data_IF_935398647595
#
_entry.id   IF_935398647595
#
_cell.length_a   1.000
_cell.length_b   1.000
_cell.length_c   1.000
_cell.angle_alpha   90.00
_cell.angle_beta   90.00
_cell.angle_gamma   90.00
#
_symmetry.space_group_name_H-M   'P 1'
#
loop_
_entity.id
_entity.type
_entity.pdbx_description
1 polymer ?
#
# COMPACT_ATOMS: atom_id res chain seq x y z
N UNK A 1 -19.91 -27.54 64.54
CA UNK A 1 -18.89 -27.32 63.34
C UNK A 1 -20.48 -27.77 62.22
N UNK A 2 -20.17 -26.70 61.49
CA UNK A 2 -20.36 -26.52 60.16
C UNK A 2 -21.37 -26.93 59.01
N UNK A 3 -22.30 -26.88 58.89
CA UNK A 3 -23.60 -26.25 58.15
C UNK A 3 -23.08 -26.52 56.96
N UNK A 4 -24.48 -27.30 56.41
CA UNK A 4 -24.65 -27.44 55.32
C UNK A 4 -25.80 -26.35 55.06
N UNK A 5 -25.44 -25.00 53.74
CA UNK A 5 -26.48 -23.85 53.73
C UNK A 5 -27.23 -24.46 52.72
N UNK A 6 -28.07 -24.54 52.47
CA UNK A 6 -29.56 -24.63 51.31
C UNK A 6 -29.84 -23.59 51.64
N UNK A 7 -30.07 -22.12 50.92
CA UNK A 7 -30.84 -21.19 50.74
C UNK A 7 -31.70 -21.37 49.63
N UNK A 8 -33.01 -21.75 49.79
CA UNK A 8 -34.22 -21.29 49.02
C UNK A 8 -34.40 -19.41 48.46
N UNK A 9 -34.43 -19.41 47.01
CA UNK A 9 -34.54 -18.13 46.72
C UNK A 9 -35.64 -17.86 45.68
N UNK A 10 -36.55 -17.64 46.36
CA UNK A 10 -38.31 -17.34 45.74
C UNK A 10 -37.50 -16.29 44.28
N UNK A 11 -38.11 -16.68 42.86
CA UNK A 11 -38.49 -16.37 42.70
C UNK A 11 -38.93 -14.84 42.38
N UNK A 12 -38.76 -13.54 41.95
CA UNK A 12 -39.41 -12.55 42.20
C UNK A 12 -39.14 -11.96 40.68
N UNK A 13 -40.08 -11.55 39.68
CA UNK A 13 -39.89 -11.22 38.38
C UNK A 13 -39.64 -9.83 38.44
N UNK A 14 -38.96 -9.12 37.93
CA UNK A 14 -38.77 -7.67 37.72
C UNK A 14 -39.59 -7.85 36.26
N UNK A 15 -40.63 -6.73 36.35
CA UNK A 15 -41.72 -6.07 35.42
C UNK A 15 -40.38 -5.19 34.13
N UNK A 16 -40.67 -5.40 33.34
CA UNK A 16 -39.64 -4.40 32.17
C UNK A 16 -40.70 -3.61 31.81
N UNK A 17 -40.43 -2.29 32.57
CA UNK A 17 -41.36 -1.15 32.10
C UNK A 17 -39.79 -0.45 30.63
N UNK A 18 -40.63 -1.37 29.47
CA UNK A 18 -40.61 -0.24 27.95
C UNK A 18 -40.43 1.54 28.14
N UNK A 19 -39.47 1.78 28.60
CA UNK A 19 -38.81 3.09 28.29
C UNK A 19 -38.60 3.59 26.21
N UNK A 20 -39.56 3.54 25.81
CA UNK A 20 -39.45 4.08 24.64
C UNK A 20 -38.54 5.53 24.28
N UNK A 21 -37.14 5.30 24.40
CA UNK A 21 -36.38 6.45 23.98
C UNK A 21 -36.50 6.08 23.04
N UNK A 22 -36.56 7.32 22.23
CA UNK A 22 -36.83 7.77 20.59
C UNK A 22 -35.00 8.24 20.72
N UNK A 23 -34.52 6.89 19.46
CA UNK A 23 -33.56 7.41 19.27
C UNK A 23 -33.57 8.73 18.65
N UNK A 24 -33.13 9.93 18.86
CA UNK A 24 -32.44 11.13 17.69
C UNK A 24 -31.27 10.69 17.53
N UNK A 25 -31.33 10.34 16.06
CA UNK A 25 -29.76 10.10 15.58
C UNK A 25 -29.22 11.46 15.90
N UNK A 26 -27.85 11.68 16.70
CA UNK A 26 -27.12 13.06 16.41
C UNK A 26 -26.57 13.30 15.33
N UNK A 27 -27.23 14.65 14.54
CA UNK A 27 -26.76 15.35 13.68
C UNK A 27 -25.68 16.09 13.90
N UNK A 28 -24.86 15.55 14.43
CA UNK A 28 -23.53 16.16 14.43
C UNK A 28 -23.45 16.46 12.95
N UNK A 29 -23.64 17.50 12.66
CA UNK A 29 -22.44 18.33 11.40
C UNK A 29 -21.19 18.37 11.55
N UNK A 30 -20.24 17.28 11.05
CA UNK A 30 -18.90 17.17 11.11
C UNK A 30 -17.98 18.84 11.20
N UNK A 31 -17.53 19.16 12.05
CA UNK A 31 -16.90 20.51 11.84
C UNK A 31 -15.62 20.49 10.74
N UNK A 32 -15.40 21.33 9.78
CA UNK A 32 -14.85 21.09 8.67
C UNK A 32 -13.23 21.09 8.97
N UNK A 33 -12.16 20.51 8.40
CA UNK A 33 -11.07 20.68 8.88
C UNK A 33 -10.05 22.40 8.92
N UNK A 34 -9.73 23.22 9.77
CA UNK A 34 -8.67 24.16 9.77
C UNK A 34 -7.45 23.62 9.89
N UNK A 35 -7.00 23.79 8.60
CA UNK A 35 -5.57 23.29 8.10
C UNK A 35 -4.55 24.65 9.11
N UNK A 36 -5.14 25.75 9.82
CA UNK A 36 -4.20 26.97 9.88
C UNK A 36 -4.33 27.54 8.70
N UNK A 37 -3.98 29.12 8.47
CA UNK A 37 -4.06 30.43 7.85
C UNK A 37 -2.10 29.85 7.67
N UNK A 38 -2.25 29.17 6.26
CA UNK A 38 -0.59 29.54 5.21
C UNK A 38 -0.84 30.91 4.74
N UNK A 39 -1.05 31.82 4.58
CA UNK A 39 -1.54 32.98 3.51
C UNK A 39 -2.14 32.45 2.36
N UNK A 40 -3.56 31.96 2.43
CA UNK A 40 -3.88 30.93 1.39
C UNK A 40 -4.79 31.98 0.74
N UNK A 41 -4.05 33.32 0.13
CA UNK A 41 -5.53 33.91 -0.84
C UNK A 41 -6.25 32.94 -1.38
N UNK A 42 -7.11 33.81 -1.99
CA UNK A 42 -8.54 33.10 -2.54
C UNK A 42 -8.04 32.19 -4.02
N UNK A 43 -7.01 32.28 -4.28
CA UNK A 43 -6.29 31.57 -5.46
C UNK A 43 -5.53 30.75 -5.58
N UNK A 44 -5.25 29.82 -4.46
CA UNK A 44 -4.65 28.34 -3.62
C UNK A 44 -5.20 27.62 -3.82
N UNK A 45 -4.68 26.78 -4.45
CA UNK A 45 -5.50 25.22 -4.38
C UNK A 45 -5.13 23.86 -3.44
N UNK A 46 -6.02 23.66 -2.52
CA UNK A 46 -5.68 22.48 -1.26
C UNK A 46 -5.73 21.37 -1.81
N UNK A 47 -5.02 20.55 -1.74
CA UNK A 47 -4.88 19.08 -1.65
C UNK A 47 -4.04 18.40 -1.11
N UNK A 48 -5.18 17.48 -0.41
CA UNK A 48 -4.83 16.41 0.59
C UNK A 48 -4.41 15.10 -0.13
N UNK A 49 -3.69 14.54 0.17
CA UNK A 49 -3.25 13.32 0.13
C UNK A 49 -3.07 12.28 1.01
N UNK A 50 -3.22 11.34 0.47
CA UNK A 50 -3.73 9.71 1.55
C UNK A 50 -3.18 8.78 0.84
N UNK A 51 -2.51 7.61 1.52
CA UNK A 51 -2.19 5.89 0.74
C UNK A 51 -2.12 4.77 1.91
N UNK A 52 -1.73 3.89 1.27
CA UNK A 52 -2.18 2.62 2.39
C UNK A 52 -2.73 2.61 3.60
N UNK A 53 -3.95 2.40 2.44
CA UNK A 53 -5.19 2.30 3.51
C UNK A 53 -5.61 0.59 3.52
N UNK A 54 -5.05 -0.22 3.12
CA UNK A 54 -4.81 -1.41 2.77
C UNK A 54 -6.32 -1.73 3.45
N UNK A 55 -7.54 -1.37 2.31
CA UNK A 55 -9.04 -2.34 2.49
C UNK A 55 -9.21 -3.54 1.89
N UNK A 56 -8.97 -4.97 2.73
CA UNK A 56 -9.05 -5.69 2.71
C UNK A 56 -10.15 -6.43 2.26
N UNK A 57 -10.75 -7.86 2.03
CA UNK A 57 -11.45 -8.41 1.34
C UNK A 57 -12.21 -9.06 2.55
N UNK A 58 -11.65 -9.29 3.82
CA UNK A 58 -11.97 -9.68 5.33
C UNK A 58 -11.63 -9.50 6.54
N UNK A 59 -12.13 -8.78 7.57
CA UNK A 59 -11.78 -8.24 8.57
C UNK A 59 -11.18 -9.53 9.44
N UNK A 60 -11.29 -10.41 9.05
CA UNK A 60 -10.11 -11.27 9.95
C UNK A 60 -8.74 -11.37 9.48
N UNK A 61 -8.23 -10.78 8.96
CA UNK A 61 -6.76 -10.71 8.63
C UNK A 61 -6.29 -9.77 7.95
N UNK A 62 -7.41 -8.17 7.81
CA UNK A 62 -6.78 -7.08 6.92
C UNK A 62 -6.51 -6.19 7.39
N UNK A 63 -5.45 -5.56 7.24
CA UNK A 63 -4.57 -4.29 8.39
C UNK A 63 -5.02 -3.73 8.95
N UNK A 64 -6.71 -3.00 8.23
CA UNK A 64 -6.93 -1.62 8.42
C UNK A 64 -8.67 -2.07 8.88
N UNK A 65 -8.55 -2.25 10.17
CA UNK A 65 -9.96 -2.33 10.68
C UNK A 65 -10.40 -1.54 11.66
N UNK A 66 -9.37 -1.63 12.67
CA UNK A 66 -9.94 -0.50 13.99
C UNK A 66 -10.03 0.84 13.56
N UNK A 67 -8.90 1.35 12.70
CA UNK A 67 -8.59 2.73 12.20
C UNK A 67 -9.96 3.22 10.84
N UNK A 68 -11.17 2.31 10.29
CA UNK A 68 -11.80 2.50 9.28
C UNK A 68 -12.69 3.48 10.06
N UNK A 69 -13.46 3.75 11.00
CA UNK A 69 -13.98 4.49 11.97
C UNK A 69 -13.54 6.24 11.98
N UNK A 70 -12.08 5.86 12.07
CA UNK A 70 -11.22 7.18 11.73
C UNK A 70 -11.17 7.56 10.59
N UNK A 71 -10.84 6.78 9.99
CA UNK A 71 -11.07 6.86 8.23
C UNK A 71 -12.22 7.69 7.95
N UNK A 72 -13.36 6.90 8.25
CA UNK A 72 -14.59 7.78 7.68
C UNK A 72 -14.75 8.88 8.21
N UNK A 73 -14.33 9.45 9.31
CA UNK A 73 -14.52 10.75 10.03
C UNK A 73 -13.48 12.00 9.70
N UNK A 74 -12.47 10.96 8.81
CA UNK A 74 -11.82 12.16 8.75
C UNK A 74 -12.40 12.55 6.93
N UNK A 75 -12.83 11.61 6.19
CA UNK A 75 -13.50 12.02 5.10
C UNK A 75 -14.69 12.55 4.96
N UNK A 76 -15.40 12.37 6.44
CA UNK A 76 -16.49 13.36 6.64
C UNK A 76 -16.32 14.65 7.12
N UNK A 77 -15.02 15.20 7.48
CA UNK A 77 -14.53 16.37 8.15
C UNK A 77 -14.04 17.04 6.76
N UNK A 78 -13.21 16.10 6.09
CA UNK A 78 -12.84 16.86 4.95
C UNK A 78 -14.11 17.46 3.92
N UNK A 79 -15.05 16.50 3.69
CA UNK A 79 -15.98 16.66 2.94
C UNK A 79 -16.80 18.31 3.53
N UNK A 80 -16.53 18.76 4.73
CA UNK A 80 -17.05 19.78 5.19
C UNK A 80 -16.15 21.08 5.06
N UNK A 81 -14.73 20.85 4.85
CA UNK A 81 -13.90 21.56 4.52
C UNK A 81 -13.94 22.54 3.05
N UNK A 82 -12.84 23.15 3.29
CA UNK A 82 -12.28 24.22 1.66
C UNK A 82 -11.19 23.22 1.16
N UNK A 83 -11.21 22.24 1.04
CA UNK A 83 -10.17 21.42 0.06
C UNK A 83 -11.22 21.48 -1.20
N UNK A 84 -9.86 21.35 -1.97
CA UNK A 84 -10.50 21.17 -3.67
C UNK A 84 -9.93 20.02 -4.08
N UNK A 85 -9.02 19.10 -3.77
CA UNK A 85 -8.97 17.65 -4.16
C UNK A 85 -8.31 16.63 -3.36
N UNK A 86 -8.95 15.72 -2.87
CA UNK A 86 -8.41 14.20 -2.28
C UNK A 86 -7.49 13.59 -3.19
N UNK A 87 -6.59 13.34 -3.09
CA UNK A 87 -5.39 12.20 -3.57
C UNK A 87 -5.99 11.11 -2.76
N UNK A 88 -5.80 9.71 -3.47
CA UNK A 88 -5.46 8.52 -2.99
C UNK A 88 -4.16 7.97 -3.78
N UNK A 89 -3.04 8.12 -2.92
CA UNK A 89 -2.10 7.75 -3.52
C UNK A 89 -1.80 5.82 -3.21
N UNK A 90 -2.32 5.29 -3.78
CA UNK A 90 -2.09 3.98 -3.72
C UNK A 90 -3.00 3.31 -2.92
N UNK A 91 -2.61 2.00 -2.80
CA UNK A 91 -3.20 1.20 -1.55
C UNK A 91 -4.24 1.53 -1.47
N UNK A 92 -5.40 1.66 -1.96
CA UNK A 92 -6.71 2.21 -1.58
C UNK A 92 -6.99 0.70 -1.08
N UNK A 93 -6.98 -0.30 -1.84
CA UNK A 93 -7.66 -1.71 -1.54
C UNK A 93 -6.32 -3.00 -1.51
N UNK A 94 -6.42 -3.92 -0.96
CA UNK A 94 -5.81 -5.04 -0.61
C UNK A 94 -6.20 -6.01 -1.62
N UNK A 95 -5.26 -6.65 -2.28
CA UNK A 95 -5.58 -8.11 -3.08
C UNK A 95 -4.25 -8.95 -2.39
N UNK A 96 -3.13 -8.23 -1.73
CA UNK A 96 -1.55 -9.11 -1.22
C UNK A 96 -2.04 -9.51 -0.28
N UNK A 97 -2.41 -8.93 1.15
CA UNK A 97 -2.86 -9.48 2.60
C UNK A 97 -3.63 -10.03 2.74
N UNK A 98 -3.24 -11.61 1.71
CA UNK A 98 -4.73 -12.72 2.23
C UNK A 98 -3.56 -13.95 2.71
N UNK A 99 -4.24 -14.66 3.12
CA UNK A 99 -3.65 -15.77 3.62
C UNK A 99 -3.76 -17.19 2.97
N UNK A 100 -3.24 -18.12 2.38
CA UNK A 100 -2.99 -19.28 1.49
C UNK A 100 -4.41 -20.21 1.91
N UNK A 101 -4.79 -19.97 3.14
CA UNK A 101 -6.24 -20.45 3.46
C UNK A 101 -7.42 -20.34 2.98
N UNK A 102 -7.52 -18.46 2.72
CA UNK A 102 -8.81 -18.20 2.21
C UNK A 102 -9.05 -18.10 0.90
N UNK A 103 -10.21 -18.77 0.31
CA UNK A 103 -10.17 -19.09 -0.95
C UNK A 103 -11.23 -17.99 -1.36
N UNK A 104 -10.14 -17.75 -2.61
CA UNK A 104 -10.18 -16.19 -3.04
C UNK A 104 -11.21 -16.52 -4.52
N UNK A 105 -11.98 -15.35 -4.88
CA UNK A 105 -12.35 -15.60 -6.01
C UNK A 105 -11.74 -15.65 -7.02
N UNK A 106 -12.03 -16.31 -8.39
CA UNK A 106 -10.83 -16.38 -9.02
C UNK A 106 -11.19 -15.37 -10.11
N UNK A 107 -12.23 -14.48 -10.28
CA UNK A 107 -12.66 -13.25 -11.12
C UNK A 107 -12.15 -12.47 -10.06
N UNK A 108 -11.59 -11.37 -11.13
CA UNK A 108 -10.53 -10.19 -10.71
C UNK A 108 -11.56 -9.13 -10.05
N UNK A 109 -12.99 -9.06 -10.78
CA UNK A 109 -13.78 -8.34 -10.25
C UNK A 109 -14.70 -8.89 -9.35
N UNK A 110 -14.72 -10.13 -9.43
CA UNK A 110 -15.65 -10.71 -7.73
C UNK A 110 -15.04 -10.14 -6.62
N UNK A 111 -13.32 -10.30 -6.84
CA UNK A 111 -12.93 -10.17 -5.72
C UNK A 111 -12.47 -8.64 -5.28
N UNK A 112 -12.71 -7.44 -6.19
CA UNK A 112 -12.74 -6.00 -6.07
C UNK A 112 -14.21 -5.64 -5.38
N UNK A 113 -15.46 -6.16 -5.90
CA UNK A 113 -16.44 -5.76 -5.36
C UNK A 113 -16.70 -6.15 -3.92
N UNK A 114 -16.24 -7.43 -3.86
CA UNK A 114 -16.32 -7.97 -2.53
C UNK A 114 -15.48 -7.19 -1.34
N UNK A 115 -14.13 -6.57 -1.82
CA UNK A 115 -13.23 -5.71 -0.95
C UNK A 115 -14.63 -4.35 -0.88
N UNK A 116 -14.83 -4.30 -1.61
CA UNK A 116 -15.44 -2.85 -1.99
C UNK A 116 -17.28 -2.74 -0.81
N UNK A 117 -17.78 -4.20 -0.68
CA UNK A 117 -18.33 -4.53 0.27
C UNK A 117 -18.31 -4.21 1.28
N UNK A 118 -17.24 -5.56 2.02
CA UNK A 118 -16.70 -5.46 3.16
C UNK A 118 -16.11 -4.05 3.63
N UNK A 119 -15.59 -2.83 3.17
CA UNK A 119 -15.58 -1.77 3.26
C UNK A 119 -16.13 -0.65 2.78
N UNK A 120 -17.60 -0.94 2.60
CA UNK A 120 -18.78 -0.25 1.92
C UNK A 120 -18.90 1.25 2.43
N UNK A 121 -19.05 1.20 3.66
CA UNK A 121 -19.01 2.46 4.71
C UNK A 121 -17.58 3.71 4.26
N UNK A 122 -16.05 3.41 4.21
CA UNK A 122 -15.58 4.39 3.70
C UNK A 122 -15.42 4.43 1.99
N UNK A 123 -16.20 3.30 1.51
CA UNK A 123 -16.50 3.45 0.17
C UNK A 123 -17.15 4.80 -0.07
N UNK A 124 -18.55 4.52 0.42
CA UNK A 124 -19.71 5.97 0.61
C UNK A 124 -19.22 6.63 0.75
N UNK A 125 -17.78 6.78 2.00
CA UNK A 125 -17.17 8.36 2.27
C UNK A 125 -16.67 8.61 1.66
N UNK A 126 -16.31 8.12 0.30
CA UNK A 126 -15.06 8.71 -0.25
C UNK A 126 -16.19 9.06 -1.21
N UNK A 127 -17.35 8.60 -1.87
CA UNK A 127 -18.46 9.20 -2.92
C UNK A 127 -19.06 10.28 -2.17
N UNK A 128 -19.08 10.35 -0.99
CA UNK A 128 -19.77 11.57 -0.14
C UNK A 128 -18.67 12.67 -0.23
N UNK A 129 -17.27 12.62 -0.17
CA UNK A 129 -16.34 13.79 -0.38
C UNK A 129 -16.30 14.20 -2.10
N UNK A 130 -16.55 13.55 -3.19
CA UNK A 130 -17.15 13.79 -4.34
C UNK A 130 -18.18 14.70 -4.45
N UNK A 131 -19.15 14.06 -3.75
CA UNK A 131 -20.75 15.08 -3.93
C UNK A 131 -20.56 16.18 -3.14
N UNK A 132 -19.78 16.92 -2.60
CA UNK A 132 -19.27 17.69 -2.32
C UNK A 132 -18.78 18.88 -2.78
N UNK A 133 -18.01 18.22 -4.21
CA UNK A 133 -17.40 19.43 -5.07
C UNK A 133 -16.05 19.29 -5.37
N UNK A 134 -15.27 17.98 -4.03
CA UNK A 134 -14.13 18.03 -3.78
C UNK A 134 -13.59 17.00 -5.27
N UNK A 135 -12.67 17.07 -5.69
CA UNK A 135 -12.28 16.02 -6.70
C UNK A 135 -11.43 15.14 -6.08
N UNK A 136 -12.03 13.58 -6.06
CA UNK A 136 -11.20 12.78 -5.92
C UNK A 136 -10.01 12.32 -6.72
N UNK A 137 -9.11 11.89 -7.04
CA UNK A 137 -8.07 11.31 -7.88
C UNK A 137 -7.34 9.79 -7.04
N UNK A 138 -7.14 9.37 -8.09
CA UNK A 138 -6.64 7.45 -7.43
C UNK A 138 -5.46 7.28 -8.28
N UNK A 139 -4.37 6.84 -7.57
CA UNK A 139 -2.84 6.83 -8.58
C UNK A 139 -3.10 5.20 -7.92
N UNK A 140 -2.40 4.29 -9.01
CA UNK A 140 -2.16 2.54 -8.20
C UNK A 140 -1.44 2.98 -7.47
N UNK A 141 -1.64 1.49 -6.41
CA UNK A 141 -0.18 0.80 -5.43
C UNK A 141 -0.25 -0.51 -6.01
N UNK A 142 0.94 -0.59 -5.26
CA UNK A 142 1.16 -2.39 -5.51
C UNK A 142 0.18 -3.21 -4.53
N UNK A 143 -0.76 -3.13 -3.88
CA UNK A 143 -1.75 -4.20 -3.25
C UNK A 143 -2.45 -4.00 -4.09
N UNK A 144 -2.83 -3.36 -4.67
CA UNK A 144 -4.18 -3.03 -5.40
C UNK A 144 -3.62 -3.23 -7.12
N UNK A 145 -2.58 -3.53 -7.47
CA UNK A 145 -1.62 -3.35 -8.84
C UNK A 145 -2.37 -3.73 -9.80
N UNK A 146 -3.40 -4.91 -9.77
CA UNK A 146 -4.72 -5.18 -10.92
C UNK A 146 -5.65 -4.72 -10.87
N UNK A 147 -6.13 -3.85 -9.87
CA UNK A 147 -7.65 -2.76 -9.93
C UNK A 147 -7.25 -2.48 -10.98
N UNK A 148 -8.29 -2.63 -12.13
CA UNK A 148 -8.31 -1.80 -13.25
C UNK A 148 -9.32 -0.50 -13.31
N UNK A 149 -8.82 0.20 -14.18
CA UNK A 149 -9.31 1.32 -14.06
C UNK A 149 -11.01 1.24 -14.32
N UNK A 150 -11.84 0.28 -15.13
CA UNK A 150 -13.37 0.18 -15.35
C UNK A 150 -13.58 -0.74 -13.79
N UNK A 151 -13.10 -1.70 -13.32
CA UNK A 151 -12.92 -1.76 -11.18
C UNK A 151 -13.40 -1.08 -10.86
N UNK A 152 -12.60 -0.30 -11.03
CA UNK A 152 -12.43 1.28 -9.78
C UNK A 152 -13.80 2.58 -10.30
N UNK A 153 -13.95 3.09 -11.54
CA UNK A 153 -15.21 3.56 -11.78
C UNK A 153 -16.07 2.99 -11.87
N UNK A 154 -16.51 1.27 -11.85
CA UNK A 154 -18.01 0.94 -10.99
C UNK A 154 -17.73 1.02 -9.59
N UNK A 155 -16.83 0.67 -9.23
CA UNK A 155 -17.24 1.24 -7.64
C UNK A 155 -16.97 2.24 -7.00
N UNK A 156 -16.23 3.08 -7.55
CA UNK A 156 -16.58 4.57 -7.01
C UNK A 156 -16.73 5.18 -8.58
N UNK A 157 -17.84 5.60 -9.09
CA UNK A 157 -18.18 6.22 -10.26
C UNK A 157 -17.92 7.56 -10.23
N UNK A 158 -17.19 7.93 -11.48
CA UNK A 158 -16.72 9.52 -11.19
C UNK A 158 -15.60 9.67 -10.81
N UNK A 159 -14.69 9.05 -10.21
CA UNK A 159 -13.28 8.58 -9.43
C UNK A 159 -12.04 9.19 -10.59
N UNK A 160 -11.32 10.31 -10.41
CA UNK A 160 -10.75 10.57 -11.38
C UNK A 160 -9.32 9.59 -11.37
N UNK A 161 -8.51 9.29 -12.62
CA UNK A 161 -7.90 8.12 -12.12
C UNK A 161 -6.26 8.39 -12.59
N UNK A 162 -5.29 8.21 -12.10
CA UNK A 162 -3.67 9.03 -12.63
C UNK A 162 -3.11 7.72 -12.43
N UNK A 163 -2.83 6.85 -14.07
CA UNK A 163 -1.98 5.97 -14.54
C UNK A 163 -1.45 6.41 -15.91
N UNK A 164 -0.21 5.62 -15.64
CA UNK A 164 0.74 5.79 -16.84
C UNK A 164 1.01 4.46 -17.78
N UNK A 165 1.44 3.48 -17.28
CA UNK A 165 1.57 2.45 -17.78
C UNK A 165 0.54 1.29 -16.23
N UNK A 166 0.42 -0.47 -16.75
CA UNK A 166 -0.11 -1.30 -15.95
C UNK A 166 0.13 -1.77 -14.97
N UNK A 167 -0.59 -1.38 -13.83
CA UNK A 167 -0.03 -0.96 -12.29
C UNK A 167 0.32 -0.29 -11.78
N UNK A 168 0.72 1.07 -12.36
CA UNK A 168 1.27 2.56 -11.92
C UNK A 168 0.54 3.70 -12.52
N UNK A 169 1.31 4.28 -11.55
CA UNK A 169 0.91 6.16 -12.58
C UNK A 169 1.42 7.34 -11.49
N UNK A 170 2.00 7.96 -12.19
CA UNK A 170 2.48 9.54 -11.84
C UNK A 170 1.58 10.70 -12.18
N UNK A 171 0.78 11.26 -11.12
CA UNK A 171 0.12 12.30 -11.50
C UNK A 171 0.56 13.33 -10.99
N UNK A 172 0.60 14.81 -12.10
CA UNK A 172 0.98 15.72 -12.31
C UNK A 172 -0.33 16.29 -11.98
N UNK A 173 -0.01 18.12 -10.96
CA UNK A 173 -0.67 18.33 -10.56
C UNK A 173 -0.27 19.83 -9.84
N UNK A 174 -1.15 20.64 -9.63
CA UNK A 174 -0.45 21.94 -8.44
C UNK A 174 -1.40 22.82 -9.84
N UNK A 175 -0.94 24.50 -9.28
CA UNK A 175 -1.38 25.46 -10.18
C UNK A 175 -0.34 25.26 -11.20
N UNK A 176 1.16 25.04 -11.18
CA UNK A 176 2.23 25.66 -11.74
C UNK A 176 2.43 23.76 -12.60
N UNK A 177 1.27 22.88 -11.97
CA UNK A 177 1.82 21.66 -12.88
C UNK A 177 3.35 21.24 -11.91
N UNK A 178 3.45 21.62 -10.65
CA UNK A 178 4.95 21.72 -10.11
C UNK A 178 4.56 20.35 -9.29
N UNK A 179 3.48 19.88 -8.83
CA UNK A 179 3.77 18.46 -7.85
C UNK A 179 4.07 17.30 -8.61
N UNK A 180 4.23 16.32 -8.51
CA UNK A 180 4.25 15.25 -8.78
C UNK A 180 3.66 13.90 -7.44
N UNK A 181 3.20 12.97 -7.70
CA UNK A 181 2.22 11.98 -6.95
C UNK A 181 2.28 10.64 -7.48
N UNK A 182 3.19 10.18 -6.90
CA UNK A 182 3.29 8.45 -7.01
C UNK A 182 3.01 7.85 -5.81
N UNK A 183 2.81 6.11 -6.15
CA UNK A 183 2.93 5.45 -4.82
C UNK A 183 4.09 5.80 -4.33
N UNK A 184 5.34 4.89 -5.16
CA UNK A 184 6.57 4.59 -5.11
C UNK A 184 6.94 3.08 -5.56
N UNK A 185 5.97 2.00 -5.45
CA UNK A 185 6.20 1.16 -5.84
C UNK A 185 7.39 0.89 -6.74
N UNK A 186 7.38 1.47 -8.09
CA UNK A 186 8.03 1.56 -9.15
C UNK A 186 9.57 1.20 -9.24
N UNK A 187 10.32 1.34 -8.11
CA UNK A 187 11.56 1.26 -7.86
C UNK A 187 12.04 -0.05 -7.08
N UNK A 188 10.89 -0.58 -6.57
CA UNK A 188 10.94 -1.63 -5.59
C UNK A 188 11.20 -2.79 -6.65
N UNK A 189 12.25 -3.74 -6.30
CA UNK A 189 11.99 -4.58 -7.23
C UNK A 189 11.05 -6.04 -6.57
N UNK A 190 10.55 -5.89 -5.63
CA UNK A 190 9.81 -6.91 -5.26
C UNK A 190 8.12 -6.11 -5.44
N UNK A 191 8.06 -4.78 -5.96
CA UNK A 191 6.85 -4.28 -5.85
C UNK A 191 6.52 -3.63 -7.12
N UNK A 192 7.78 -3.70 -7.94
CA UNK A 192 7.63 -2.68 -9.26
C UNK A 192 6.35 -4.17 -10.13
N UNK A 193 5.57 -3.56 -11.04
CA UNK A 193 5.11 -4.65 -11.89
C UNK A 193 6.55 -5.39 -12.91
N UNK A 194 6.25 -6.75 -12.81
CA UNK A 194 6.93 -7.27 -13.78
C UNK A 194 6.23 -8.10 -14.93
N UNK A 195 6.11 -7.96 -16.13
CA UNK A 195 5.59 -8.25 -17.56
C UNK A 195 6.45 -9.22 -17.83
N UNK A 196 7.70 -9.74 -17.50
CA UNK A 196 9.10 -10.71 -18.02
C UNK A 196 8.82 -11.94 -17.00
N UNK A 197 9.43 -11.74 -16.25
CA UNK A 197 9.97 -12.85 -15.53
C UNK A 197 9.61 -14.48 -15.48
N UNK A 198 8.08 -14.08 -15.26
CA UNK A 198 6.85 -15.41 -15.28
C UNK A 198 5.97 -15.63 -17.21
N UNK A 199 6.89 -14.92 -17.92
CA UNK A 199 6.26 -15.18 -19.28
C UNK A 199 6.29 -16.96 -19.83
N UNK A 200 6.96 -17.62 -19.24
CA UNK A 200 6.70 -18.86 -19.75
C UNK A 200 5.79 -19.70 -18.66
N UNK A 201 5.49 -19.35 -18.10
CA UNK A 201 4.23 -19.33 -17.08
C UNK A 201 2.89 -19.01 -17.70
N UNK A 202 2.91 -17.75 -17.60
CA UNK A 202 1.81 -16.86 -17.80
C UNK A 202 1.50 -16.94 -19.27
N UNK A 203 2.28 -17.06 -20.31
CA UNK A 203 1.98 -17.53 -21.69
C UNK A 203 1.97 -16.18 -21.98
N UNK A 204 1.24 -15.88 -23.05
CA UNK A 204 0.18 -14.73 -23.67
C UNK A 204 -0.35 -13.62 -22.76
N UNK A 205 -0.64 -14.39 -21.47
CA UNK A 205 -1.50 -13.25 -20.84
C UNK A 205 -0.51 -12.27 -20.17
N UNK A 206 -0.83 -10.92 -20.44
CA UNK A 206 -0.51 -9.64 -19.78
C UNK A 206 -0.24 -9.57 -18.13
N UNK A 207 0.35 -10.53 -17.56
CA UNK A 207 0.70 -10.75 -16.10
C UNK A 207 1.70 -9.70 -16.07
N UNK A 208 1.58 -8.84 -14.46
CA UNK A 208 2.13 -7.91 -14.38
C UNK A 208 2.91 -8.03 -12.50
N UNK A 209 2.04 -9.52 -11.92
CA UNK A 209 2.40 -9.41 -10.83
C UNK A 209 4.05 -10.27 -10.41
N UNK A 210 4.22 -8.90 -9.40
CA UNK A 210 6.14 -9.40 -8.88
C UNK A 210 5.80 -10.04 -7.91
N UNK A 211 7.67 -10.46 -7.36
CA UNK A 211 7.67 -11.45 -6.55
C UNK A 211 7.15 -11.03 -5.21
N UNK A 212 6.74 -9.57 -4.41
CA UNK A 212 6.05 -9.24 -3.76
C UNK A 212 4.34 -9.63 -3.09
N UNK A 213 4.09 -9.68 -4.11
CA UNK A 213 2.96 -10.55 -4.12
C UNK A 213 2.67 -11.90 -3.33
N UNK A 214 3.79 -13.07 -3.89
CA UNK A 214 4.13 -14.30 -2.63
C UNK A 214 4.62 -13.82 -1.38
N UNK A 215 5.56 -12.63 -1.49
CA UNK A 215 6.22 -12.43 -0.10
C UNK A 215 5.23 -11.90 0.70
N UNK A 216 4.17 -11.11 0.53
CA UNK A 216 2.97 -10.41 1.33
C UNK A 216 1.87 -12.04 2.00
N UNK A 217 1.50 -12.19 0.80
CA UNK A 217 0.96 -13.97 1.16
C UNK A 217 1.48 -15.18 2.22
N UNK A 218 3.00 -15.18 2.35
CA UNK A 218 3.85 -15.63 3.29
C UNK A 218 3.70 -14.93 4.25
N UNK A 219 3.72 -13.74 4.55
CA UNK A 219 3.61 -12.97 5.60
C UNK A 219 2.44 -13.31 6.29
N UNK A 220 1.47 -12.75 5.91
CA UNK A 220 -0.31 -12.36 6.18
C UNK A 220 -0.48 -13.90 6.95
N UNK A 221 0.40 -15.00 5.91
CA UNK A 221 -0.15 -16.73 6.66
C UNK A 221 0.83 -16.92 7.87
N UNK A 222 1.65 -16.02 7.98
CA UNK A 222 2.44 -16.41 9.22
C UNK A 222 2.10 -15.64 10.36
N UNK A 223 1.03 -14.51 10.14
CA UNK A 223 0.29 -14.02 11.29
C UNK A 223 -0.73 -14.38 11.50
N UNK A 224 -1.79 -14.70 10.49
CA UNK A 224 -2.45 -15.63 10.71
C UNK A 224 -2.46 -16.85 11.57
N UNK A 225 -2.00 -17.79 11.06
CA UNK A 225 -0.81 -18.51 11.49
C UNK A 225 0.00 -18.29 13.37
N UNK A 226 -0.25 -17.11 13.67
CA UNK A 226 0.38 -16.31 15.00
C UNK A 226 1.39 -16.81 15.35
N UNK A 227 2.57 -16.81 13.82
CA UNK A 227 3.85 -16.62 14.05
C UNK A 227 4.53 -18.44 14.81
N UNK A 228 3.54 -19.54 14.76
CA UNK A 228 4.32 -20.40 15.94
C UNK A 228 4.71 -21.63 14.87
N UNK A 229 4.79 -21.66 13.24
CA UNK A 229 5.00 -22.67 12.49
C UNK A 229 6.85 -22.66 12.97
N UNK A 230 7.32 -24.26 12.78
CA UNK A 230 8.72 -24.01 13.17
C UNK A 230 9.06 -23.52 11.67
N UNK A 231 10.85 -23.26 12.19
CA UNK A 231 11.73 -23.07 11.11
C UNK A 231 11.84 -24.25 9.83
N UNK A 232 12.12 -23.20 8.69
CA UNK A 232 12.43 -24.40 7.65
C UNK A 232 14.23 -24.96 7.51
N UNK A 233 15.26 -25.83 7.46
CA UNK A 233 16.26 -26.03 6.91
C UNK A 233 16.03 -25.79 5.41
N UNK A 234 16.73 -24.52 5.00
CA UNK A 234 16.45 -23.44 3.71
C UNK A 234 18.24 -24.25 2.81
N UNK A 235 18.11 -24.45 1.68
CA UNK A 235 19.34 -24.68 0.35
C UNK A 235 19.78 -23.66 1.19
N UNK A 236 21.13 -23.91 1.43
CA UNK A 236 22.48 -22.61 1.24
C UNK A 236 22.85 -22.62 -0.28
N UNK A 237 23.18 -20.93 -0.35
CA UNK A 237 23.75 -20.59 -1.63
C UNK A 237 24.91 -19.70 -1.16
N UNK A 238 26.03 -20.26 -2.22
CA UNK A 238 27.43 -19.58 -1.41
C UNK A 238 27.41 -18.09 -2.30
N UNK A 239 28.05 -16.97 -1.53
CA UNK A 239 28.06 -15.60 -2.54
C UNK A 239 29.19 -15.81 -3.21
N UNK A 240 28.35 -15.72 -4.83
CA UNK A 240 28.97 -15.27 -5.77
C UNK A 240 30.70 -14.30 -5.43
N UNK A 241 31.31 -14.68 -6.90
CA UNK A 241 32.81 -13.51 -6.56
C UNK A 241 31.89 -12.13 -6.87
N UNK A 242 32.70 -11.22 -6.62
CA UNK A 242 32.82 -9.52 -6.48
C UNK A 242 32.01 -9.03 -7.59
N UNK A 243 33.27 -9.46 -8.93
CA UNK A 243 33.13 -9.42 -10.28
C UNK A 243 31.64 -9.86 -11.17
N UNK A 244 31.13 -11.04 -10.28
CA UNK A 244 30.43 -11.08 -11.15
C UNK A 244 28.83 -11.16 -10.71
N UNK A 245 28.18 -10.01 -11.25
CA UNK A 245 27.47 -8.80 -11.38
C UNK A 245 25.88 -9.78 -11.07
N UNK A 246 25.64 -10.00 -12.29
CA UNK A 246 24.38 -11.29 -12.24
C UNK A 246 23.98 -12.17 -11.25
N UNK A 247 25.04 -12.77 -11.26
CA UNK A 247 25.20 -13.36 -10.27
C UNK A 247 24.95 -13.06 -8.70
N UNK A 248 25.17 -11.75 -8.76
CA UNK A 248 25.47 -11.11 -6.91
C UNK A 248 23.87 -10.92 -7.24
N UNK A 249 23.12 -10.44 -8.27
CA UNK A 249 21.93 -9.94 -7.95
C UNK A 249 20.80 -10.72 -7.93
N UNK A 250 21.30 -12.29 -8.34
CA UNK A 250 20.53 -13.48 -7.98
C UNK A 250 20.35 -13.82 -6.63
N UNK A 251 21.90 -13.35 -5.79
CA UNK A 251 22.10 -13.91 -4.23
C UNK A 251 21.49 -12.80 -3.61
N UNK A 252 21.45 -11.38 -3.96
CA UNK A 252 20.26 -10.75 -3.16
C UNK A 252 19.02 -11.27 -3.15
N UNK A 253 18.49 -11.55 -3.97
CA UNK A 253 16.94 -12.20 -4.40
C UNK A 253 16.92 -13.31 -3.58
N UNK A 254 18.04 -14.16 -3.28
CA UNK A 254 17.96 -15.34 -2.66
C UNK A 254 18.27 -15.05 -1.62
N UNK A 255 19.03 -13.93 -0.56
CA UNK A 255 18.95 -13.53 0.75
C UNK A 255 17.43 -13.13 1.17
N UNK A 256 16.90 -12.00 0.35
CA UNK A 256 16.07 -11.88 0.64
C UNK A 256 14.79 -13.04 1.10
N UNK A 257 14.60 -13.55 -0.04
CA UNK A 257 13.72 -14.85 0.73
C UNK A 257 14.18 -15.56 1.46
N UNK A 258 15.09 -15.84 1.85
CA UNK A 258 15.78 -17.02 2.73
C UNK A 258 15.51 -16.22 4.35
N UNK A 259 15.34 -14.82 4.15
CA UNK A 259 15.02 -13.61 5.08
C UNK A 259 13.56 -13.72 5.54
N UNK A 260 12.58 -13.65 4.55
CA UNK A 260 11.56 -13.44 4.68
C UNK A 260 10.85 -15.12 5.04
N UNK A 261 11.57 -15.93 4.35
CA UNK A 261 10.59 -17.55 5.03
C UNK A 261 11.45 -18.19 6.42
N UNK A 262 12.15 -17.29 6.92
CA UNK A 262 13.03 -17.49 8.10
C UNK A 262 11.76 -16.63 9.12
N UNK A 263 11.54 -15.20 8.65
CA UNK A 263 11.08 -13.85 9.54
C UNK A 263 9.78 -14.64 9.85
N UNK A 264 9.05 -14.86 8.96
CA UNK A 264 7.50 -15.51 8.62
C UNK A 264 7.57 -16.72 8.65
N UNK A 265 7.47 -17.77 9.42
CA UNK A 265 7.18 -19.27 9.35
C UNK A 265 5.91 -19.38 8.68
N UNK A 266 5.75 -20.30 8.18
CA UNK A 266 3.98 -20.89 7.74
C UNK A 266 4.22 -22.48 7.84
N UNK A 267 3.32 -22.63 8.25
CA UNK A 267 2.92 -24.55 8.42
C UNK A 267 3.57 -25.02 7.27
N UNK A 268 2.92 -24.69 6.47
CA UNK A 268 3.08 -25.24 4.44
C UNK A 268 4.12 -26.04 4.53
N UNK A 269 4.96 -27.06 4.02
CA UNK A 269 6.24 -27.68 4.05
C UNK A 269 6.91 -27.20 2.66
N UNK A 270 8.44 -26.61 2.72
CA UNK A 270 8.59 -25.73 1.50
C UNK A 270 8.66 -26.09 -0.06
N UNK A 271 8.04 -27.55 -0.23
CA UNK A 271 7.42 -27.77 -1.10
C UNK A 271 6.29 -28.05 -1.31
N UNK A 272 5.59 -27.61 -1.13
CA UNK A 272 4.03 -27.72 -0.49
C UNK A 272 3.53 -26.99 -1.20
N UNK A 273 2.87 -26.92 -2.47
CA UNK A 273 1.76 -26.15 -3.69
C UNK A 273 1.17 -25.64 -3.13
N UNK A 274 1.19 -24.92 -1.91
CA UNK A 274 -0.05 -24.03 -1.58
C UNK A 274 -0.24 -22.59 -1.86
N UNK A 275 0.68 -21.85 -2.87
CA UNK A 275 0.18 -20.49 -3.30
C UNK A 275 -0.80 -20.51 -4.19
N UNK A 276 -1.66 -20.07 -4.56
CA UNK A 276 -2.25 -20.13 -5.56
C UNK A 276 -2.34 -18.58 -6.16
N UNK A 277 -2.45 -18.78 -7.15
CA UNK A 277 -2.92 -16.90 -8.16
C UNK A 277 -3.85 -17.28 -9.14
N UNK A 278 -5.12 -17.14 -8.95
CA UNK A 278 -6.12 -17.37 -9.60
C UNK A 278 -6.87 -16.31 -10.12
N UNK A 279 -5.43 -14.53 -10.27
CA UNK A 279 -5.92 -13.58 -11.16
C UNK A 279 -4.42 -13.56 -11.79
N UNK A 280 -4.03 -12.90 -12.93
CA UNK A 280 -3.10 -12.66 -13.55
C UNK A 280 -2.33 -13.48 -14.05
N UNK A 281 -3.28 -14.92 -14.71
CA UNK A 281 -2.74 -15.50 -15.95
C UNK A 281 -2.02 -16.67 -15.63
N UNK A 282 -1.97 -16.64 -13.87
CA UNK A 282 -1.29 -18.08 -13.10
C UNK A 282 -2.80 -18.99 -13.39
N UNK A 283 -2.12 -20.53 -13.59
CA UNK A 283 -2.80 -21.58 -13.82
C UNK A 283 -2.50 -22.74 -13.26
N UNK A 284 -1.26 -22.57 -12.19
CA UNK A 284 -1.31 -23.64 -10.79
C UNK A 284 -0.94 -23.27 -8.95
N UNK A 285 -0.47 -24.39 -8.95
CA UNK A 285 -0.50 -23.64 -7.31
C UNK A 285 1.30 -24.07 -7.31
N UNK A 286 2.25 -22.93 -6.41
CA UNK A 286 3.54 -23.12 -6.08
C UNK A 286 3.54 -23.20 -4.85
N UNK A 287 5.05 -23.01 -4.64
CA UNK A 287 5.97 -23.65 -3.11
C UNK A 287 7.09 -22.62 -3.08
N UNK A 288 7.16 -22.65 -1.60
CA UNK A 288 8.22 -21.62 -1.31
C UNK A 288 9.43 -22.31 -1.80
N UNK A 289 9.64 -23.23 -2.77
CA UNK A 289 11.13 -24.34 -3.15
C UNK A 289 10.71 -23.06 -4.55
N UNK A 290 9.72 -22.83 -4.93
CA UNK A 290 9.67 -22.29 -6.65
C UNK A 290 9.94 -21.13 -6.38
N UNK A 291 9.75 -20.14 -4.98
CA UNK A 291 10.21 -19.03 -5.21
C UNK A 291 12.14 -18.43 -4.53
N UNK A 292 11.96 -19.32 -3.69
CA UNK A 292 13.50 -19.74 -3.00
C UNK A 292 14.52 -19.97 -4.68
N UNK A 293 15.45 -19.29 -4.70
CA UNK A 293 16.32 -19.23 -5.76
C UNK A 293 17.53 -20.37 -5.32
N UNK A 294 18.42 -21.48 -5.51
CA UNK A 294 19.11 -22.24 -5.79
C UNK A 294 20.27 -22.58 -6.66
N UNK A 295 21.14 -23.11 -6.02
CA UNK A 295 22.55 -23.72 -6.88
C UNK A 295 21.89 -24.52 -7.83
N UNK A 296 22.07 -24.18 -9.44
CA UNK A 296 21.56 -25.16 -10.04
C UNK A 296 23.07 -26.01 -10.95
N UNK A 297 22.96 -26.67 -11.42
CA UNK A 297 23.90 -28.02 -12.10
C UNK A 297 24.75 -27.23 -12.47
N UNK A 298 24.76 -26.10 -12.95
CA UNK A 298 25.89 -25.18 -14.18
C UNK A 298 26.54 -24.65 -13.30
N UNK A 299 26.39 -24.26 -11.96
CA UNK A 299 26.79 -23.17 -10.57
C UNK A 299 26.16 -22.06 -10.79
N UNK A 300 25.00 -21.93 -11.58
CA UNK A 300 24.20 -20.49 -11.59
C UNK A 300 23.17 -20.66 -10.42
N UNK A 301 22.86 -19.27 -9.99
CA UNK A 301 21.47 -19.77 -9.10
C UNK A 301 20.24 -19.02 -9.72
N UNK A 302 19.47 -19.38 -9.65
CA UNK A 302 17.84 -19.50 -10.64
C UNK A 302 16.83 -20.09 -9.58
N UNK A 303 15.49 -19.38 -9.32
CA UNK A 303 14.29 -20.11 -8.83
C UNK A 303 13.64 -20.59 -10.02
N UNK A 304 12.44 -20.96 -9.76
CA UNK A 304 11.23 -21.47 -10.78
C UNK A 304 10.42 -20.13 -11.05
N UNK A 305 10.24 -19.30 -10.23
CA UNK A 305 9.30 -18.15 -10.33
C UNK A 305 10.45 -17.35 -10.19
N UNK A 306 9.63 -15.95 -11.47
CA UNK A 306 10.93 -14.83 -11.13
C UNK A 306 12.32 -15.66 -11.94
N UNK A 307 12.70 -16.59 -12.05
CA UNK A 307 13.46 -17.11 -13.08
C UNK A 307 14.85 -15.87 -13.76
N UNK A 308 15.71 -15.54 -13.01
CA UNK A 308 17.06 -14.99 -13.81
C UNK A 308 16.03 -13.07 -13.98
N UNK A 309 15.45 -13.00 -12.89
CA UNK A 309 14.52 -11.58 -13.01
C UNK A 309 16.12 -10.61 -13.13
N UNK A 310 17.00 -10.54 -12.72
CA UNK A 310 17.90 -9.80 -12.62
C UNK A 310 18.67 -9.01 -14.05
N UNK A 311 18.42 -10.24 -14.64
CA UNK A 311 18.73 -9.98 -16.23
C UNK A 311 18.06 -9.07 -16.86
N UNK A 312 16.71 -9.22 -16.27
CA UNK A 312 15.63 -8.94 -17.01
C UNK A 312 15.15 -6.96 -16.87
N UNK A 313 16.05 -6.82 -15.28
CA UNK A 313 15.23 -5.62 -14.80
C UNK A 313 15.51 -4.39 -15.62
N UNK A 314 16.49 -4.18 -16.55
CA UNK A 314 16.46 -2.87 -17.57
C UNK A 314 15.47 -2.63 -18.19
N UNK A 315 15.15 -4.06 -18.89
CA UNK A 315 13.33 -3.79 -19.46
C UNK A 315 12.46 -3.93 -18.88
N UNK A 316 12.20 -4.00 -17.73
CA UNK A 316 11.24 -4.26 -16.80
C UNK A 316 11.04 -2.61 -16.27
N UNK A 317 12.31 -1.88 -15.91
CA UNK A 317 12.32 -0.77 -15.97
C UNK A 317 12.21 0.56 -17.10
N UNK A 318 11.99 0.03 -17.83
CA UNK A 318 11.96 0.54 -19.09
C UNK A 318 10.62 0.27 -20.03
N UNK A 319 9.87 -0.53 -19.27
CA UNK A 319 8.66 -1.09 -19.35
C UNK A 319 7.65 -0.07 -17.78
N UNK A 320 8.33 0.23 -17.31
CA UNK A 320 7.82 0.88 -15.92
C UNK A 320 8.18 2.36 -16.15
N UNK A 321 8.48 3.12 -17.28
CA UNK A 321 9.01 4.47 -17.28
C UNK A 321 9.92 4.88 -16.31
N UNK A 322 10.69 4.51 -15.79
CA UNK A 322 12.15 4.32 -14.67
C UNK A 322 12.94 5.72 -15.54
N UNK A 323 13.39 6.64 -15.19
CA UNK A 323 14.00 7.66 -16.12
C UNK A 323 15.14 7.49 -15.43
N UNK A 324 16.07 7.31 -14.53
CA UNK A 324 17.43 7.07 -14.29
C UNK A 324 17.14 5.33 -13.59
N UNK A 325 17.72 4.41 -14.54
CA UNK A 325 18.07 3.12 -14.30
C UNK A 325 19.01 2.62 -12.61
N UNK A 326 18.21 1.55 -12.16
CA UNK A 326 18.54 1.31 -10.76
C UNK A 326 19.63 0.35 -11.12
N UNK A 327 20.41 0.11 -10.43
CA UNK A 327 21.08 -1.26 -10.20
C UNK A 327 20.63 -2.32 -9.69
N UNK A 328 20.32 -4.01 -10.01
CA UNK A 328 19.27 -4.31 -9.61
C UNK A 328 19.93 -4.87 -8.53
N UNK A 329 21.21 -5.33 -8.22
CA UNK A 329 21.68 -5.85 -6.84
C UNK A 329 21.43 -5.00 -5.65
N UNK A 330 21.57 -3.59 -6.02
CA UNK A 330 21.45 -2.47 -5.29
C UNK A 330 20.25 -2.69 -4.71
N UNK A 331 18.94 -2.56 -5.71
CA UNK A 331 17.77 -2.16 -5.33
C UNK A 331 17.45 -3.43 -4.44
N UNK A 332 17.77 -4.53 -4.94
CA UNK A 332 16.83 -5.43 -4.36
C UNK A 332 17.69 -5.96 -2.81
N UNK A 333 19.10 -5.69 -2.76
CA UNK A 333 19.08 -5.69 -1.09
C UNK A 333 18.48 -4.52 -0.51
N UNK A 334 18.25 -3.72 -1.16
CA UNK A 334 17.27 -2.20 -0.65
C UNK A 334 15.71 -2.21 0.03
N UNK A 335 15.34 -3.81 -0.96
CA UNK A 335 14.05 -3.88 -1.08
C UNK A 335 13.16 -3.08 -0.11
N UNK A 336 13.41 -3.26 1.38
CA UNK A 336 12.91 -3.57 2.90
C UNK A 336 13.29 -1.89 3.43
N UNK A 337 13.99 -0.57 2.76
CA UNK A 337 15.33 0.29 2.57
C UNK A 337 13.81 1.54 2.02
N UNK A 338 12.64 2.25 3.83
CA UNK A 338 12.40 3.04 2.99
C UNK A 338 12.87 4.38 2.81
N UNK A 339 14.55 4.41 3.28
CA UNK A 339 15.44 5.37 2.69
C UNK A 339 15.49 5.60 1.41
N UNK A 340 15.76 4.14 1.00
CA UNK A 340 15.75 4.07 -0.69
C UNK A 340 15.00 4.32 -1.58
N UNK A 341 13.88 4.28 -1.40
CA UNK A 341 12.80 4.56 -1.74
C UNK A 341 12.50 6.01 -1.89
N UNK A 342 12.75 6.76 -0.65
CA UNK A 342 12.74 7.96 -0.57
C UNK A 342 13.40 8.79 -1.59
N UNK A 343 14.85 8.57 -1.64
CA UNK A 343 15.79 8.74 -2.43
C UNK A 343 15.59 8.63 -3.65
N UNK A 344 14.52 8.24 -4.30
CA UNK A 344 14.04 8.39 -5.88
C UNK A 344 13.09 9.64 -6.26
N UNK A 345 12.56 10.40 -5.17
CA UNK A 345 12.52 11.50 -5.08
C UNK A 345 13.10 12.54 -5.95
N UNK A 346 14.38 12.50 -5.42
CA UNK A 346 15.56 13.48 -6.15
C UNK A 346 16.11 12.78 -7.54
N UNK A 347 15.80 11.60 -7.33
CA UNK A 347 16.87 10.71 -8.33
C UNK A 347 15.99 10.63 -9.45
N UNK A 348 14.84 10.44 -9.43
CA UNK A 348 13.84 10.42 -10.09
C UNK A 348 12.64 11.43 -10.91
N UNK A 349 13.08 12.65 -9.94
CA UNK A 349 11.99 13.81 -10.39
C UNK A 349 12.96 14.79 -10.50
N UNK A 350 13.73 15.02 -9.48
CA UNK A 350 14.29 16.41 -9.20
C UNK A 350 14.95 16.87 -10.21
N UNK A 351 16.29 15.83 -10.40
CA UNK A 351 17.06 15.98 -11.30
C UNK A 351 16.62 15.41 -12.76
N UNK A 352 15.76 15.13 -13.14
CA UNK A 352 15.37 14.45 -13.83
C UNK A 352 14.27 15.96 -14.79
N UNK A 353 13.62 16.35 -14.23
CA UNK A 353 12.05 17.48 -14.56
C UNK A 353 13.04 18.39 -13.44
N UNK A 354 12.86 19.71 -13.89
CA UNK A 354 13.31 21.14 -12.98
C UNK A 354 12.01 21.69 -12.67
N UNK A 355 10.99 21.74 -13.39
CA UNK A 355 9.70 22.00 -13.00
C UNK A 355 8.77 21.32 -11.75
N UNK A 356 9.29 19.90 -11.64
CA UNK A 356 8.82 19.28 -10.17
C UNK A 356 9.10 20.20 -9.18
N UNK A 357 8.54 20.71 -8.22
CA UNK A 357 9.00 21.29 -6.68
C UNK A 357 8.63 20.62 -5.89
N UNK A 358 7.63 19.88 -6.04
CA UNK A 358 7.25 18.72 -4.48
C UNK A 358 6.77 17.49 -5.46
N UNK A 359 7.43 16.00 -4.61
CA UNK A 359 7.26 14.87 -4.83
C UNK A 359 6.47 14.40 -3.33
N UNK A 360 5.51 13.45 -3.99
CA UNK A 360 4.47 12.82 -2.73
C UNK A 360 4.62 11.41 -3.09
N UNK A 361 5.01 10.48 -2.13
CA UNK A 361 4.73 9.10 -2.20
C UNK A 361 3.90 8.76 -1.15
N UNK A 362 3.90 7.23 -1.36
CA UNK A 362 3.27 5.98 0.11
C UNK A 362 4.14 5.29 -0.10
N UNK A 363 3.60 3.83 0.23
CA UNK A 363 4.46 2.69 0.28
C UNK A 363 5.34 2.17 0.91
N UNK A 364 6.15 3.09 1.62
CA UNK A 364 6.87 2.73 2.55
C UNK A 364 6.64 2.56 3.93
N UNK A 365 5.36 2.92 4.29
CA UNK A 365 4.34 3.28 5.40
C UNK A 365 4.82 4.48 6.56
N UNK A 366 6.44 4.89 6.08
CA UNK A 366 7.07 5.75 6.68
C UNK A 366 6.50 7.29 6.55
N UNK A 367 5.54 7.60 7.53
CA UNK A 367 5.81 8.91 7.32
C UNK A 367 6.94 9.96 7.47
N UNK A 368 7.28 11.06 6.38
CA UNK A 368 8.87 11.65 5.71
C UNK A 368 8.12 13.11 5.58
N UNK A 369 9.20 14.10 5.62
CA UNK A 369 9.05 15.37 5.69
C UNK A 369 10.66 15.91 5.20
N UNK A 370 11.10 16.40 3.75
CA UNK A 370 11.94 16.08 3.78
C UNK A 370 12.07 17.52 2.56
N UNK A 371 13.35 18.70 2.70
CA UNK A 371 13.52 19.57 1.84
C UNK A 371 14.50 19.83 1.05
N UNK A 372 14.93 20.02 0.03
CA UNK A 372 16.27 20.39 -0.89
C UNK A 372 16.29 21.32 -1.28
N UNK A 373 17.43 22.33 -0.86
CA UNK A 373 17.53 23.39 -1.65
C UNK A 373 18.87 23.66 -2.79
N UNK A 374 19.98 23.03 -2.06
CA UNK A 374 21.15 22.71 -2.66
C UNK A 374 21.27 22.27 -3.70
N UNK A 375 21.61 22.97 -5.25
CA UNK A 375 21.92 22.95 -6.57
C UNK A 375 20.35 23.08 -7.06
N UNK A 376 19.28 23.65 -6.80
CA UNK A 376 18.21 23.63 -6.89
C UNK A 376 17.81 25.39 -7.15
N UNK A 377 16.99 26.01 -8.03
CA UNK A 377 16.66 27.26 -8.52
C UNK A 377 15.19 27.32 -7.42
N UNK A 378 14.73 26.49 -6.52
CA UNK A 378 14.16 26.50 -5.54
C UNK A 378 13.93 25.55 -4.85
N UNK A 379 13.42 25.77 -3.30
CA UNK A 379 13.36 24.73 -2.62
C UNK A 379 12.30 23.36 -3.52
N UNK A 380 12.49 22.28 -2.86
CA UNK A 380 12.53 21.12 -3.31
C UNK A 380 11.65 20.60 -1.96
N UNK A 381 10.23 19.55 -2.29
CA UNK A 381 10.18 19.37 -1.07
C UNK A 381 9.52 17.59 -1.34
N UNK A 382 10.01 16.84 -0.61
CA UNK A 382 9.67 15.41 -0.67
C UNK A 382 8.58 15.36 0.51
N UNK A 383 7.57 14.53 0.88
CA UNK A 383 6.93 14.05 1.62
C UNK A 383 6.36 12.68 1.17
N UNK A 384 6.59 11.65 2.34
CA UNK A 384 6.03 10.34 2.20
C UNK A 384 4.42 10.09 3.23
N UNK A 385 3.04 9.98 2.71
CA UNK A 385 1.95 10.09 3.29
C UNK A 385 2.15 9.00 4.67
N UNK A 386 2.79 7.72 5.16
CA UNK A 386 2.93 7.22 5.85
C UNK A 386 1.35 6.16 5.18
N UNK A 387 0.55 5.97 6.31
CA UNK A 387 -0.18 4.59 6.21
C UNK A 387 -1.72 4.65 6.96
N UNK A 388 -2.33 4.16 6.89
CA UNK A 388 -3.79 4.20 7.98
C UNK A 388 -4.27 2.78 8.29
N UNK A 389 -3.07 1.83 8.13
CA UNK A 389 -3.09 0.68 8.51
C UNK A 389 -3.50 0.92 10.90
N UNK A 390 -4.38 -0.54 10.82
CA UNK A 390 -4.37 -0.34 12.62
C UNK A 390 -2.88 -0.43 13.17
N UNK A 391 -1.74 -1.33 12.89
CA UNK A 391 -0.16 -0.91 13.53
C UNK A 391 0.93 -0.91 12.74
N UNK A 392 1.14 0.66 12.86
CA UNK A 392 2.30 0.70 11.83
C UNK A 392 3.08 1.21 13.13
N UNK A 393 4.62 0.19 12.73
CA UNK A 393 5.53 -0.05 13.24
C UNK A 393 6.89 0.96 13.16
N UNK A 394 6.88 1.13 12.03
CA UNK A 394 7.69 2.39 11.37
C UNK A 394 7.33 4.14 11.97
N UNK A 395 6.37 4.13 12.25
CA UNK A 395 6.13 5.81 12.87
C UNK A 395 5.01 5.83 13.13
N UNK A 396 4.01 7.21 12.69
CA UNK A 396 2.32 7.41 13.24
C UNK A 396 1.71 6.98 12.18
N UNK A 397 0.44 6.40 12.59
CA UNK A 397 -0.29 6.46 11.10
C UNK A 397 -1.07 6.92 11.42
N UNK A 398 -2.49 7.00 10.81
CA UNK A 398 -3.62 7.96 10.29
C UNK A 398 -3.30 9.34 9.68
N UNK A 399 -1.73 9.09 9.32
CA UNK A 399 -1.00 10.40 8.53
C UNK A 399 -1.69 10.98 7.00
N UNK A 400 -1.10 11.88 6.65
CA UNK A 400 -1.73 12.43 5.42
C UNK A 400 -0.71 13.71 4.98
N UNK A 401 -0.63 14.25 3.54
CA UNK A 401 -0.46 15.24 3.37
C UNK A 401 -1.25 16.23 2.68
N UNK A 402 -0.66 17.49 3.09
CA UNK A 402 -1.77 18.73 2.58
C UNK A 402 -0.64 19.57 1.65
N UNK A 403 -0.76 19.79 0.83
CA UNK A 403 -0.15 20.89 0.16
C UNK A 403 -1.36 21.94 -0.83
N UNK A 404 -0.72 23.19 -0.12
CA UNK A 404 -1.75 24.35 -1.12
C UNK A 404 -0.88 24.53 -1.66
N UNK A 405 -1.18 24.62 -2.80
CA UNK A 405 -0.12 25.26 -4.20
C UNK A 405 -1.15 26.70 -4.73
N UNK A 406 0.06 27.50 -4.88
CA UNK A 406 -0.46 29.11 -5.08
C UNK A 406 0.45 29.08 -6.33
N UNK A 407 0.09 30.68 -6.82
CA UNK A 407 0.51 31.08 -8.12
C UNK A 407 2.32 31.21 -7.86
N UNK A 408 2.37 31.26 -6.97
CA UNK A 408 4.30 32.03 -6.50
C UNK A 408 4.81 30.86 -5.54
N UNK A 409 4.14 30.34 -4.86
CA UNK A 409 4.33 29.38 -3.68
C UNK A 409 3.67 28.23 -3.66
N UNK A 410 4.37 27.10 -3.02
CA UNK A 410 3.87 26.00 -2.62
C UNK A 410 4.06 25.61 -1.28
N UNK A 411 3.10 25.65 -0.11
CA UNK A 411 3.42 24.61 1.00
C UNK A 411 3.08 23.80 1.11
N UNK A 412 3.73 22.71 1.88
CA UNK A 412 3.45 21.45 2.24
C UNK A 412 3.45 21.20 3.91
N UNK A 413 2.38 20.43 4.12
CA UNK A 413 2.67 20.09 5.50
C UNK A 413 2.42 18.27 5.66
N UNK A 414 3.04 17.75 6.49
CA UNK A 414 2.60 16.68 7.02
C UNK A 414 1.75 16.07 8.56
N UNK A 415 0.85 15.56 8.18
CA UNK A 415 -0.27 15.79 9.31
C UNK A 415 -0.87 14.41 9.68
N UNK A 416 -1.05 14.56 10.90
CA UNK A 416 -1.52 13.50 11.52
C UNK A 416 -2.97 13.07 11.95
N UNK A 417 -3.89 12.73 11.80
CA UNK A 417 -5.27 12.69 12.48
C UNK A 417 -5.54 11.63 13.28
N UNK A 418 -5.80 12.42 14.42
CA UNK A 418 -5.98 11.77 16.25
C UNK A 418 -7.19 11.34 16.04
N UNK A 419 -7.53 9.95 16.99
CA UNK A 419 -9.04 9.34 17.54
C UNK A 419 -10.03 10.34 17.81
N UNK A 420 -9.51 11.41 18.55
CA UNK A 420 -10.48 12.22 19.26
C UNK A 420 -11.26 13.44 17.93
N UNK A 421 -10.46 13.21 16.78
CA UNK A 421 -11.28 13.68 15.88
C UNK A 421 -10.00 15.17 15.20
N UNK A 422 -9.03 15.43 15.93
CA UNK A 422 -8.51 16.49 15.94
C UNK A 422 -7.43 16.17 14.88
N UNK A 423 -6.33 17.05 14.71
CA UNK A 423 -4.97 16.97 13.60
C UNK A 423 -4.15 17.80 14.39
N UNK A 424 -2.63 17.27 14.15
CA UNK A 424 -1.59 17.48 14.29
C UNK A 424 -0.54 17.68 13.58
N UNK A 425 0.14 18.66 13.42
CA UNK A 425 1.33 18.89 12.39
C UNK A 425 2.79 17.96 12.96
N UNK A 426 3.35 17.10 11.73
CA UNK A 426 4.58 16.42 12.20
C UNK A 426 5.56 16.93 11.02
N UNK A 427 5.60 17.71 10.95
CA UNK A 427 6.99 18.54 10.09
C UNK A 427 8.09 19.59 10.89
#
# INVERSE_FOLDING_TARGET
MKTLKTYLFLALIPILMLSLVACSKPTTTAKGFDFGATDSSSDSNRIVIISDLHLGIDDSFSETVANKTNLINFLNQLSASDVDELVIDGDLFDQWFVPISYDQPADLKEYFLKVADNNRMVVDAIKNVMKTGIKVTYVPGNHDLLLTDEILAEIIPGINQARDVAGLGTYRTGLRSEIAIEHGHRYNTFCAPDSLSNKEITGTFPSILPPGYFFTRVATTSVVEGKSAPQKDLPQVAQPAADNIDQLGAYAYYQMWATTIQTYPISAGFTDKVFSCPSDGYTSSYALSDLLPTTQPDGTISAVLYANVQQRWDALQAFNGVAVKLPYDVATARADDATYTDEQAVTQYFNVDPSVDVVVFGHTHVPVYQTYTEGYNREKIYANTGTWIDKNLLGADMTFVVVSSGTDTTDVQLMQYLPDGTIQNLD
#
